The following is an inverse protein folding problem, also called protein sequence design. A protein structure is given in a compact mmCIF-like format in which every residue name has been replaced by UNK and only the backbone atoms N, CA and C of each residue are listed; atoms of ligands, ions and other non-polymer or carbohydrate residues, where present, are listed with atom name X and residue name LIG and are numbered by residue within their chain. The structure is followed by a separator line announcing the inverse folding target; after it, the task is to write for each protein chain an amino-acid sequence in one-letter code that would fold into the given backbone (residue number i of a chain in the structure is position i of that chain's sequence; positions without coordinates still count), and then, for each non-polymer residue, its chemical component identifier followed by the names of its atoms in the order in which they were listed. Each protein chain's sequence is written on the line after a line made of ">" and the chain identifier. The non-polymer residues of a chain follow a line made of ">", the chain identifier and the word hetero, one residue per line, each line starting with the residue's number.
data_IF_346863122959
#
_entry.id   IF_346863122959
#
_cell.length_a   1.000
_cell.length_b   1.000
_cell.length_c   1.000
_cell.angle_alpha   90.00
_cell.angle_beta   90.00
_cell.angle_gamma   90.00
#
_symmetry.space_group_name_H-M   'P 1'
#
loop_
_entity.id
_entity.type
_entity.pdbx_description
1 polymer ?
#
# COMPACT_ATOMS: atom_id res chain seq x y z
N UNK A 1 -7.94 -5.81 -25.97
CA UNK A 1 -8.16 -5.97 -24.25
C UNK A 1 -7.74 -5.23 -23.43
N UNK A 2 -6.48 -4.51 -23.41
CA UNK A 2 -5.92 -3.14 -22.71
C UNK A 2 -7.03 -1.93 -22.48
N UNK A 3 -7.82 -1.46 -24.01
CA UNK A 3 -8.60 -0.32 -23.98
C UNK A 3 -10.00 -0.37 -22.38
N UNK A 4 -10.58 -1.41 -22.23
CA UNK A 4 -11.37 -1.57 -21.71
C UNK A 4 -10.68 -1.53 -19.81
N UNK A 5 -9.39 -1.98 -19.75
CA UNK A 5 -8.61 -2.06 -18.38
C UNK A 5 -8.62 -0.22 -17.97
N UNK A 6 -8.13 0.55 -18.65
CA UNK A 6 -8.03 2.23 -18.58
C UNK A 6 -8.89 3.20 -17.90
N UNK A 7 -10.15 2.24 -18.50
CA UNK A 7 -11.65 2.50 -18.03
C UNK A 7 -11.95 2.14 -16.60
N UNK A 8 -11.32 1.07 -16.06
CA UNK A 8 -11.74 0.69 -14.71
C UNK A 8 -11.50 1.65 -13.83
N UNK A 9 -10.56 2.16 -13.95
CA UNK A 9 -9.74 3.35 -12.88
C UNK A 9 -11.10 4.63 -12.65
N UNK A 10 -10.97 4.77 -13.65
CA UNK A 10 -12.20 6.22 -13.69
C UNK A 10 -13.44 5.53 -12.98
N UNK A 11 -14.08 4.76 -13.54
CA UNK A 11 -15.01 3.64 -13.23
C UNK A 11 -15.09 3.63 -11.37
N UNK A 12 -14.52 3.17 -10.89
CA UNK A 12 -13.99 3.10 -9.58
C UNK A 12 -13.75 4.01 -8.94
N UNK A 13 -13.72 5.29 -9.80
CA UNK A 13 -13.10 6.63 -9.05
C UNK A 13 -14.73 7.32 -8.44
N UNK A 14 -15.32 6.99 -9.54
CA UNK A 14 -16.66 7.38 -10.23
C UNK A 14 -17.79 6.89 -8.98
N UNK A 15 -17.84 5.51 -9.13
CA UNK A 15 -18.64 4.50 -7.71
C UNK A 15 -18.10 5.11 -6.71
N UNK A 16 -17.06 5.39 -6.16
CA UNK A 16 -16.62 5.39 -5.07
C UNK A 16 -17.14 6.96 -4.54
N UNK A 17 -17.07 8.10 -5.76
CA UNK A 17 -17.98 9.20 -5.28
C UNK A 17 -19.22 9.17 -5.28
N UNK A 18 -19.93 8.61 -6.02
CA UNK A 18 -21.03 8.85 -5.85
C UNK A 18 -21.98 7.31 -4.71
N UNK A 19 -21.13 6.88 -4.66
CA UNK A 19 -22.15 5.46 -3.94
C UNK A 19 -21.00 5.57 -1.93
N UNK A 20 -20.63 6.34 -2.34
CA UNK A 20 -19.76 6.51 -0.87
C UNK A 20 -20.56 6.30 0.65
N UNK A 21 -21.53 6.55 0.75
CA UNK A 21 -22.36 6.21 1.93
C UNK A 21 -22.37 4.23 1.95
N UNK A 22 -22.67 3.96 1.01
CA UNK A 22 -23.20 2.13 0.83
C UNK A 22 -22.15 1.65 0.79
N UNK A 23 -20.80 2.14 0.03
CA UNK A 23 -19.24 1.48 -0.16
C UNK A 23 -18.59 1.39 0.98
N UNK A 24 -19.07 2.79 1.75
CA UNK A 24 -17.65 2.82 3.20
C UNK A 24 -18.08 1.68 4.50
N UNK A 25 -19.36 0.99 4.08
CA UNK A 25 -19.82 -0.31 4.91
C UNK A 25 -18.62 -1.22 4.12
N UNK A 26 -18.34 -1.59 3.37
CA UNK A 26 -17.34 -2.52 2.68
C UNK A 26 -15.60 -2.47 3.31
N UNK A 27 -15.77 -1.46 4.28
CA UNK A 27 -14.58 -0.97 4.62
C UNK A 27 -13.25 -2.04 5.31
N UNK A 28 -14.49 -3.08 5.94
CA UNK A 28 -13.91 -3.77 6.82
C UNK A 28 -13.30 -5.39 5.90
N UNK A 29 -13.98 -4.73 4.72
CA UNK A 29 -13.07 -6.17 3.99
C UNK A 29 -11.47 -5.34 2.89
N UNK A 30 -11.61 -4.25 3.37
CA UNK A 30 -10.08 -4.45 2.66
C UNK A 30 -8.74 -5.00 3.09
N UNK A 31 -8.61 -5.06 4.44
CA UNK A 31 -7.35 -6.53 4.99
C UNK A 31 -7.66 -7.39 3.60
N UNK A 32 -8.76 -8.09 3.81
CA UNK A 32 -8.97 -9.19 2.75
C UNK A 32 -8.75 -9.43 1.84
N UNK A 33 -8.75 -8.04 0.87
CA UNK A 33 -8.91 -7.38 -0.62
C UNK A 33 -7.30 -7.67 -0.78
N UNK A 34 -6.94 -6.41 0.08
CA UNK A 34 -5.05 -6.75 0.18
C UNK A 34 -4.54 -7.58 -0.21
N UNK A 35 -4.72 -9.03 1.07
CA UNK A 35 -4.34 -10.01 1.23
C UNK A 35 -4.29 -10.86 -0.59
N UNK A 36 -5.61 -11.22 -0.67
CA UNK A 36 -5.96 -11.73 -2.08
C UNK A 36 -5.22 -11.05 -3.04
N UNK A 37 -5.44 -9.82 -3.75
CA UNK A 37 -4.69 -9.15 -4.31
C UNK A 37 -3.07 -9.55 -4.61
N UNK A 38 -2.35 -9.36 -3.28
CA UNK A 38 -1.12 -9.53 -2.87
C UNK A 38 -0.62 -11.23 -2.96
N UNK A 39 -1.49 -11.98 -2.67
CA UNK A 39 -1.48 -13.27 -2.91
C UNK A 39 -1.50 -13.67 -4.30
N UNK A 40 -2.29 -13.21 -4.97
CA UNK A 40 -2.16 -13.34 -6.67
C UNK A 40 -1.24 -13.02 -7.30
N UNK A 41 -0.88 -11.75 -7.25
CA UNK A 41 0.72 -11.15 -7.62
C UNK A 41 2.10 -11.90 -6.86
N UNK A 42 2.14 -12.35 -6.29
CA UNK A 42 3.23 -13.03 -5.10
C UNK A 42 3.05 -14.52 -6.25
N UNK A 43 2.01 -14.80 -6.75
CA UNK A 43 2.20 -16.10 -7.11
C UNK A 43 2.67 -15.96 -8.45
N UNK A 44 2.44 -14.95 -8.77
CA UNK A 44 3.13 -14.76 -10.49
C UNK A 44 4.88 -14.08 -10.67
N UNK A 45 5.27 -14.06 -9.37
CA UNK A 45 6.51 -13.96 -8.67
C UNK A 45 7.80 -15.10 -8.91
N UNK A 46 8.83 -14.96 -9.30
CA UNK A 46 10.06 -15.98 -8.96
C UNK A 46 10.91 -15.47 -8.24
N UNK A 47 10.38 -15.82 -7.19
CA UNK A 47 11.35 -15.96 -5.85
C UNK A 47 12.89 -15.57 -6.08
N UNK A 48 13.45 -16.48 -6.83
CA UNK A 48 14.91 -16.84 -7.36
C UNK A 48 15.88 -15.48 -8.16
N UNK A 49 14.70 -15.21 -8.61
CA UNK A 49 15.30 -13.37 -9.45
C UNK A 49 14.80 -12.48 -8.21
N UNK A 50 14.42 -12.51 -7.04
CA UNK A 50 14.25 -11.75 -5.90
C UNK A 50 16.07 -11.34 -5.62
N UNK A 51 15.91 -9.93 -5.89
CA UNK A 51 17.31 -9.49 -5.49
C UNK A 51 17.48 -7.96 -4.98
N UNK A 52 17.95 -7.31 -3.88
CA UNK A 52 17.68 -6.38 -3.72
C UNK A 52 18.94 -5.51 -4.27
N UNK A 53 18.53 -4.58 -4.98
CA UNK A 53 19.30 -3.78 -6.44
C UNK A 53 19.77 -2.65 -5.58
N UNK A 54 20.92 -2.14 -6.50
CA UNK A 54 21.43 -0.55 -6.55
C UNK A 54 20.05 0.06 -6.38
N UNK A 55 19.32 -0.15 -7.40
CA UNK A 55 18.41 0.78 -7.72
C UNK A 55 17.30 0.90 -6.47
N UNK A 56 16.40 -0.04 -6.00
CA UNK A 56 15.75 -0.50 -4.88
C UNK A 56 16.68 0.74 -3.62
N UNK A 57 17.72 0.37 -3.68
CA UNK A 57 18.64 1.31 -2.28
C UNK A 57 18.39 2.67 -2.72
N UNK A 58 18.62 3.08 -4.14
CA UNK A 58 18.52 4.52 -4.18
C UNK A 58 17.02 5.29 -4.63
N UNK A 59 16.23 4.11 -4.43
CA UNK A 59 14.54 4.35 -4.17
C UNK A 59 13.88 4.92 -2.97
N UNK A 60 14.52 3.79 -2.35
CA UNK A 60 14.47 4.33 -0.74
C UNK A 60 15.26 5.25 -0.26
N UNK A 61 16.35 5.26 -0.75
CA UNK A 61 17.24 6.54 -0.09
C UNK A 61 16.35 8.08 -0.30
N UNK A 62 15.81 7.71 -1.85
CA UNK A 62 15.53 9.23 -2.73
C UNK A 62 13.79 9.38 -1.98
N UNK A 63 13.15 8.55 -1.83
CA UNK A 63 11.40 8.46 -0.74
C UNK A 63 12.20 8.83 0.72
N UNK A 64 13.23 8.80 1.45
CA UNK A 64 13.24 9.54 2.92
C UNK A 64 13.84 10.54 2.56
N UNK A 65 14.80 10.96 1.72
CA UNK A 65 15.42 12.17 1.57
C UNK A 65 14.33 12.90 1.24
N UNK A 66 13.62 12.80 0.24
CA UNK A 66 12.22 13.76 -0.27
C UNK A 66 11.07 13.76 0.89
N UNK A 67 10.73 12.76 1.84
CA UNK A 67 9.88 13.58 2.88
C UNK A 67 10.59 14.38 3.74
N UNK A 68 12.02 13.98 4.37
CA UNK A 68 12.72 14.68 5.14
C UNK A 68 13.05 16.40 4.37
N UNK A 69 13.14 16.39 3.24
CA UNK A 69 13.64 17.73 2.60
C UNK A 69 11.97 18.61 2.88
N UNK A 70 10.61 17.60 2.51
CA UNK A 70 9.27 18.71 2.05
C UNK A 70 9.18 18.96 3.76
N UNK A 71 9.28 18.18 4.62
CA UNK A 71 9.40 18.44 6.05
C UNK A 71 9.96 19.67 6.59
N UNK A 72 10.89 19.89 5.77
CA UNK A 72 12.34 20.72 6.45
C UNK A 72 11.53 22.36 5.71
N UNK A 73 11.15 21.67 4.70
CA UNK A 73 10.48 22.93 3.35
C UNK A 73 9.80 23.23 4.03
N UNK A 74 8.57 22.81 4.18
CA UNK A 74 7.21 23.18 4.93
C UNK A 74 7.03 23.80 6.27
N UNK A 75 7.67 22.89 7.49
CA UNK A 75 8.02 23.49 8.81
C UNK A 75 8.09 25.28 8.78
N UNK A 76 8.30 25.78 8.15
CA UNK A 76 8.24 27.39 8.72
C UNK A 76 6.92 27.80 8.17
N UNK A 77 6.08 27.41 7.40
CA UNK A 77 5.15 27.77 7.29
C UNK A 77 3.90 27.47 8.03
N UNK A 78 3.43 26.32 7.66
CA UNK A 78 2.77 24.89 8.90
C UNK A 78 3.26 24.28 8.93
N UNK A 79 3.38 23.70 10.68
CA UNK A 79 4.17 22.16 11.18
C UNK A 79 3.12 21.13 11.30
N UNK A 80 1.62 21.21 11.13
CA UNK A 80 0.85 20.13 10.77
C UNK A 80 0.65 19.87 9.27
N UNK A 81 0.83 20.43 8.05
CA UNK A 81 0.99 20.72 6.92
C UNK A 81 2.70 20.00 6.61
N UNK A 82 3.63 20.45 7.29
CA UNK A 82 4.94 19.73 7.08
C UNK A 82 4.67 17.99 7.63
N UNK A 83 4.14 18.18 8.76
CA UNK A 83 3.86 16.86 9.14
C UNK A 83 3.29 15.78 8.19
N UNK A 84 1.87 16.28 7.34
CA UNK A 84 1.19 15.26 6.85
C UNK A 84 2.28 15.58 5.66
N UNK A 85 2.76 16.10 4.66
CA UNK A 85 3.38 15.93 3.75
C UNK A 85 4.77 15.03 3.71
N UNK A 86 5.21 14.78 5.26
CA UNK A 86 6.32 13.76 5.61
C UNK A 86 6.00 12.14 5.62
N UNK A 87 4.33 12.31 6.02
CA UNK A 87 3.86 10.77 6.55
C UNK A 87 3.55 10.35 5.12
N UNK A 88 3.24 11.09 3.99
CA UNK A 88 2.03 11.19 2.71
C UNK A 88 3.63 10.14 2.11
N UNK A 89 5.06 11.36 1.96
CA UNK A 89 6.16 10.45 1.29
C UNK A 89 6.37 9.89 1.38
N UNK A 90 6.84 9.49 2.85
CA UNK A 90 7.31 8.66 3.55
C UNK A 90 5.96 7.02 3.34
N UNK A 91 4.84 7.47 3.45
CA UNK A 91 4.53 5.82 3.26
C UNK A 91 4.61 5.13 2.83
N UNK A 92 4.87 3.64 2.61
CA UNK A 92 5.16 2.54 2.22
C UNK A 92 4.29 2.77 0.42
N UNK A 93 5.51 2.17 -0.16
CA UNK A 93 4.78 1.87 -1.43
C UNK A 93 3.44 0.43 -1.47
N UNK A 94 2.39 0.92 -1.73
CA UNK A 94 1.10 0.49 -1.89
C UNK A 94 0.82 -0.82 -2.38
N UNK A 95 0.43 -2.12 -1.96
CA UNK A 95 0.12 -3.08 -2.42
C UNK A 95 0.16 -3.04 -4.06
N UNK A 96 -1.02 -2.26 -4.56
CA UNK A 96 -1.52 -2.40 -5.88
C UNK A 96 -0.12 -1.32 -6.84
N UNK A 97 1.08 -1.53 -6.74
CA UNK A 97 2.06 -1.07 -7.25
C UNK A 97 2.19 -2.45 -7.76
N UNK A 98 2.04 -3.53 -7.35
CA UNK A 98 2.20 -4.40 -7.38
C UNK A 98 1.80 -5.53 -8.94
N UNK A 99 0.24 -5.24 -8.50
CA UNK A 99 -0.76 -5.59 -9.17
C UNK A 99 -0.69 -5.26 -10.85
N UNK A 100 -0.99 -3.78 -10.10
CA UNK A 100 -0.70 -2.90 -11.75
C UNK A 100 0.58 -3.41 -12.72
N UNK A 101 1.76 -3.24 -11.46
CA UNK A 101 3.12 -4.09 -12.71
C UNK A 101 3.03 -5.34 -13.02
N UNK A 102 2.12 -6.16 -12.64
CA UNK A 102 1.68 -7.15 -13.12
C UNK A 102 1.43 -7.52 -14.57
N UNK A 103 0.14 -6.11 -14.55
CA UNK A 103 -1.11 -5.77 -15.96
C UNK A 103 0.00 -5.47 -17.08
N UNK A 104 0.97 -4.15 -16.39
CA UNK A 104 1.96 -3.51 -17.62
C UNK A 104 3.44 -4.85 -17.84
N UNK A 105 3.71 -5.62 -17.55
CA UNK A 105 4.33 -6.88 -18.09
C UNK A 105 6.21 -6.16 -16.98
N UNK A 106 5.34 -5.67 -16.28
CA UNK A 106 6.54 -4.95 -15.51
C UNK A 106 7.49 -6.41 -15.06
N UNK A 107 8.94 -6.27 -14.35
CA UNK A 107 9.74 -6.85 -13.10
C UNK A 107 8.97 -6.97 -12.10
N UNK A 108 7.86 -8.34 -11.55
CA UNK A 108 7.25 -8.58 -10.55
C UNK A 108 8.62 -8.83 -9.52
N UNK A 109 9.90 -9.69 -9.96
CA UNK A 109 10.62 -9.74 -8.70
C UNK A 109 11.28 -8.41 -8.24
N UNK A 110 12.12 -7.01 -8.78
CA UNK A 110 12.28 -6.55 -8.47
C UNK A 110 10.88 -5.34 -7.77
N UNK A 111 9.89 -5.55 -8.13
CA UNK A 111 8.99 -4.98 -7.56
C UNK A 111 8.58 -5.37 -6.32
N UNK A 112 8.21 -6.44 -6.29
CA UNK A 112 7.80 -7.38 -4.95
C UNK A 112 9.29 -7.20 -4.18
N UNK A 113 10.55 -6.94 -4.01
CA UNK A 113 11.43 -6.91 -3.26
C UNK A 113 11.19 -5.23 -3.18
N UNK A 114 11.14 -4.26 -3.61
CA UNK A 114 11.06 -2.88 -3.02
C UNK A 114 9.76 -2.58 -2.46
N UNK A 115 8.91 -3.62 -2.77
CA UNK A 115 7.56 -3.54 -1.93
C UNK A 115 7.94 -4.01 -0.08
N UNK A 116 8.43 -4.99 0.00
CA UNK A 116 9.28 -6.10 1.05
C UNK A 116 10.23 -4.86 1.79
N UNK A 117 10.92 -4.38 0.87
CA UNK A 117 12.11 -3.11 1.86
C UNK A 117 11.61 -2.14 1.63
N UNK A 118 10.49 -1.48 1.40
CA UNK A 118 9.89 -0.18 1.47
C UNK A 118 9.39 -0.51 2.61
N UNK A 119 8.24 -1.31 2.88
CA UNK A 119 7.56 -1.40 4.37
C UNK A 119 8.33 -1.70 5.52
N UNK A 120 9.77 -2.29 5.16
CA UNK A 120 10.27 -2.63 6.52
C UNK A 120 10.94 -1.54 6.52
N UNK A 121 11.82 -0.87 5.91
CA UNK A 121 12.33 0.52 5.94
C UNK A 121 11.22 1.61 6.89
N UNK A 122 9.91 1.78 6.30
CA UNK A 122 9.16 2.43 6.80
C UNK A 122 8.44 1.99 8.20
N UNK A 123 8.17 0.88 8.56
CA UNK A 123 7.99 0.14 9.69
C UNK A 123 9.07 0.71 10.64
N UNK A 124 10.58 1.09 10.46
CA UNK A 124 11.42 1.70 11.65
C UNK A 124 11.63 3.04 11.59
N UNK A 125 11.92 3.52 10.12
CA UNK A 125 11.75 5.19 10.21
C UNK A 125 10.48 5.80 10.74
N UNK A 126 8.93 5.53 10.39
CA UNK A 126 8.28 6.24 10.72
C UNK A 126 7.77 6.33 12.23
N UNK A 127 8.33 5.19 13.43
CA UNK A 127 8.05 5.32 14.68
C UNK A 127 9.38 6.41 15.16
N UNK A 128 10.40 6.03 14.97
CA UNK A 128 11.45 7.15 15.19
C UNK A 128 11.31 8.38 14.48
N UNK A 129 10.72 8.77 13.53
CA UNK A 129 10.71 10.03 12.92
C UNK A 129 9.46 10.73 13.81
N UNK A 130 7.79 9.98 13.68
CA UNK A 130 6.96 10.46 15.05
C UNK A 130 7.30 10.94 16.10
N UNK A 131 8.33 9.81 16.77
CA UNK A 131 8.50 9.99 18.02
C UNK A 131 9.33 12.32 18.29
N UNK A 132 10.53 11.94 16.85
CA UNK A 132 11.28 12.98 17.15
C UNK A 132 10.49 13.76 16.80
N UNK A 133 9.62 14.23 15.70
CA UNK A 133 8.44 15.31 15.60
C UNK A 133 7.16 15.44 16.92
N UNK A 134 7.61 14.47 17.94
CA UNK A 134 6.61 15.15 19.03
C UNK A 134 5.17 14.61 18.51
N UNK A 135 5.03 14.18 17.49
CA UNK A 135 3.31 13.65 16.94
C UNK A 135 2.78 12.34 17.03
N UNK A 136 3.68 11.74 18.15
CA UNK A 136 3.34 10.43 19.28
C UNK A 136 2.79 10.92 20.61
N UNK A 137 2.81 11.98 20.48
CA UNK A 137 1.63 12.37 22.17
C UNK A 137 2.43 11.49 22.92
N UNK A 138 3.67 11.16 22.85
CA UNK A 138 4.58 11.01 24.57
C UNK A 138 4.70 9.54 24.31
N UNK A 139 3.74 8.67 23.14
CA UNK A 139 3.44 7.01 22.47
C UNK A 139 5.25 7.09 22.27
N UNK A 140 6.10 6.03 23.21
CA UNK A 140 7.69 5.83 22.99
C UNK A 140 7.94 4.74 21.59
N UNK A 141 8.90 4.99 21.26
CA UNK A 141 9.57 4.26 19.70
C UNK A 141 9.09 2.67 19.60
N UNK A 142 9.35 2.10 20.77
CA UNK A 142 8.86 0.77 20.57
C UNK A 142 7.48 0.60 20.10
N UNK A 143 6.73 0.82 21.30
CA UNK A 143 4.88 0.83 21.36
C UNK A 143 4.85 1.17 19.83
N UNK A 144 5.09 2.40 19.00
CA UNK A 144 5.07 2.39 17.72
C UNK A 144 5.17 1.74 16.57
N UNK A 145 6.41 1.07 17.13
CA UNK A 145 7.07 0.18 16.14
C UNK A 145 6.09 -1.01 15.83
N UNK A 146 6.33 -1.87 17.31
CA UNK A 146 5.53 -3.02 17.28
C UNK A 146 3.81 -2.64 17.02
N UNK A 147 3.47 -1.95 17.32
CA UNK A 147 1.86 -1.65 16.37
C UNK A 147 1.74 -1.12 14.88
N UNK A 148 3.03 -0.92 14.01
CA UNK A 148 3.21 -0.68 13.00
C UNK A 148 3.49 -1.63 12.55
N UNK A 149 4.05 -2.61 12.56
CA UNK A 149 4.88 -3.98 12.51
C UNK A 149 3.85 -5.22 12.57
N UNK A 150 2.91 -5.46 13.90
CA UNK A 150 1.99 -5.92 14.13
C UNK A 150 0.80 -6.33 12.94
N UNK A 151 0.49 -4.97 12.47
CA UNK A 151 -0.11 -4.59 11.22
C UNK A 151 0.24 -4.98 9.93
N UNK A 152 1.14 -4.54 9.54
CA UNK A 152 1.98 -4.30 8.19
C UNK A 152 2.62 -5.69 8.03
N UNK A 153 2.91 -6.63 8.87
CA UNK A 153 3.94 -7.60 8.96
C UNK A 153 3.08 -9.08 8.37
N UNK A 154 1.44 -9.39 9.22
CA UNK A 154 0.92 -10.32 8.83
C UNK A 154 0.25 -10.06 7.28
N UNK A 155 0.20 -8.77 6.80
CA UNK A 155 -0.58 -8.34 5.84
C UNK A 155 0.29 -8.39 4.93
N UNK A 156 1.23 -8.56 4.82
CA UNK A 156 2.59 -8.55 3.56
C UNK A 156 2.71 -9.94 4.28
N UNK A 157 3.19 -10.43 4.61
CA UNK A 157 4.05 -11.38 4.97
C UNK A 157 3.45 -12.60 4.58
N UNK A 158 2.08 -13.16 5.37
CA UNK A 158 1.11 -14.46 5.14
C UNK A 158 0.84 -14.64 3.97
N UNK A 159 0.48 -13.59 3.00
CA UNK A 159 -0.10 -14.04 1.22
C UNK A 159 1.58 -14.06 0.73
N UNK A 160 2.98 -13.81 0.90
CA UNK A 160 3.77 -13.93 0.29
C UNK A 160 3.94 -15.35 0.85
N UNK A 161 4.05 -15.92 2.16
CA UNK A 161 4.38 -17.44 2.56
C UNK A 161 3.33 -17.92 1.61
N UNK A 162 2.23 -17.91 1.44
CA UNK A 162 1.34 -18.81 0.99
C UNK A 162 1.03 -18.78 -0.60
N UNK A 163 1.95 -17.77 -0.95
CA UNK A 163 2.38 -17.99 -2.42
C UNK A 163 3.48 -19.42 -2.41
N UNK A 164 4.70 -18.79 -1.91
CA UNK A 164 5.96 -19.93 -1.89
C UNK A 164 5.21 -21.06 -1.70
N UNK A 165 4.36 -21.26 -0.32
CA UNK A 165 4.18 -22.82 -0.48
C UNK A 165 3.26 -23.19 -1.26
N UNK A 166 2.22 -22.50 -1.69
CA UNK A 166 1.49 -22.87 -3.01
C UNK A 166 2.34 -23.45 -4.21
N UNK A 167 3.54 -22.80 -4.43
CA UNK A 167 4.17 -22.75 -5.34
C UNK A 167 5.32 -24.05 -5.24
N UNK A 168 5.73 -24.38 -4.30
CA UNK A 168 6.10 -25.61 -3.39
C UNK A 168 5.70 -26.87 -3.69
N UNK A 169 4.35 -26.76 -3.20
CA UNK A 169 3.32 -28.32 -2.86
C UNK A 169 2.35 -28.63 -3.51
N UNK A 170 1.90 -27.38 -4.52
CA UNK A 170 1.09 -27.22 -5.25
C UNK A 170 0.90 -26.94 -6.60
N UNK A 171 1.35 -27.33 -7.06
CA UNK A 171 2.03 -27.14 -8.94
C UNK A 171 1.04 -26.54 -9.64
N UNK A 172 -0.11 -27.49 -9.37
CA UNK A 172 -1.67 -27.68 -9.99
C UNK A 172 -2.16 -26.40 -9.87
N UNK A 173 -2.43 -26.25 -8.64
CA UNK A 173 -2.92 -24.60 -7.94
C UNK A 173 -2.39 -23.76 -8.19
N UNK A 174 -1.16 -23.43 -8.08
CA UNK A 174 -0.30 -22.95 -8.68
C UNK A 174 -0.56 -21.63 -10.21
N UNK A 175 -0.44 -23.01 -11.07
CA UNK A 175 -0.77 -22.66 -12.26
C UNK A 175 -2.00 -22.16 -12.60
N UNK A 176 -3.06 -22.82 -11.86
CA UNK A 176 -4.47 -22.75 -11.95
C UNK A 176 -4.55 -21.17 -11.81
N UNK A 177 -3.91 -20.88 -10.50
CA UNK A 177 -3.85 -19.00 -10.19
C UNK A 177 -3.30 -18.46 -10.75
N UNK A 178 -2.48 -18.73 -11.51
CA UNK A 178 -1.53 -18.19 -12.50
C UNK A 178 -2.44 -17.60 -14.05
N UNK A 179 -2.89 -18.39 -14.62
CA UNK A 179 -3.62 -18.46 -15.31
C UNK A 179 -4.90 -17.13 -15.09
N UNK A 180 -5.12 -16.71 -13.99
CA UNK A 180 -6.09 -15.57 -13.29
C UNK A 180 -5.61 -14.65 -12.71
N UNK A 181 -4.06 -14.35 -13.10
CA UNK A 181 -3.58 -13.36 -12.30
C UNK A 181 -3.97 -11.95 -12.42
N UNK A 182 -5.26 -11.91 -13.30
CA UNK A 182 -5.99 -10.77 -14.04
C UNK A 182 -6.69 -10.24 -13.00
N UNK A 183 -6.96 -11.49 -12.07
CA UNK A 183 -7.96 -11.30 -10.66
C UNK A 183 -7.42 -9.98 -9.51
N UNK A 184 -5.96 -10.21 -9.30
CA UNK A 184 -5.33 -9.17 -8.52
C UNK A 184 -5.23 -7.83 -8.78
N UNK A 185 -5.38 -7.43 -10.13
CA UNK A 185 -6.52 -5.85 -10.51
C UNK A 185 -8.01 -5.89 -10.65
N UNK A 186 -8.70 -6.17 -10.40
CA UNK A 186 -10.14 -6.28 -10.36
C UNK A 186 -10.31 -6.56 -8.82
N UNK A 187 -9.73 -6.86 -8.28
CA UNK A 187 -9.56 -6.64 -6.56
C UNK A 187 -8.79 -5.46 -6.38
N UNK A 188 -7.89 -4.87 -6.66
CA UNK A 188 -7.45 -3.91 -6.91
C UNK A 188 -8.53 -2.71 -7.34
N UNK A 189 -9.36 -2.63 -8.18
CA UNK A 189 -10.12 -1.52 -8.61
C UNK A 189 -10.82 -1.56 -7.54
N UNK A 190 -11.88 -2.91 -7.29
CA UNK A 190 -12.95 -2.74 -5.61
C UNK A 190 -12.42 -2.27 -4.52
N UNK A 191 -10.95 -2.49 -4.27
CA UNK A 191 -10.18 -1.96 -3.07
C UNK A 191 -10.05 -0.46 -3.07
N UNK A 192 -9.87 0.07 -3.78
CA UNK A 192 -9.66 1.58 -4.53
C UNK A 192 -10.84 2.26 -4.14
N UNK A 193 -11.91 1.55 -4.80
CA UNK A 193 -12.84 2.24 -4.91
C UNK A 193 -14.46 2.16 -3.11
N UNK A 194 -13.75 0.74 -2.65
CA UNK A 194 -13.48 1.38 -0.84
C UNK A 194 -13.23 2.50 -0.60
N UNK A 195 -11.41 2.39 -0.60
CA UNK A 195 -10.71 3.73 -0.12
C UNK A 195 -11.24 4.93 -0.52
N UNK A 196 -11.62 5.52 -1.99
CA UNK A 196 -11.84 6.59 -2.24
C UNK A 196 -13.48 6.95 -1.46
N UNK A 197 -14.35 6.14 -1.69
CA UNK A 197 -15.74 5.92 -0.28
C UNK A 197 -15.78 6.25 0.98
N UNK A 198 -14.44 5.88 1.64
CA UNK A 198 -13.87 6.25 2.80
C UNK A 198 -13.67 7.23 2.56
N UNK A 199 -12.43 7.82 2.13
CA UNK A 199 -12.09 9.53 2.11
C UNK A 199 -13.23 10.26 2.04
N UNK A 200 -13.78 10.36 0.79
CA UNK A 200 -14.97 11.08 0.77
C UNK A 200 -15.99 10.86 2.42
N UNK A 201 -16.39 10.17 2.42
CA UNK A 201 -16.72 10.47 4.24
C UNK A 201 -15.98 11.28 4.90
N UNK A 202 -15.08 10.76 4.97
CA UNK A 202 -13.97 11.91 6.43
C UNK A 202 -13.74 13.06 5.91
N UNK A 203 -13.69 13.73 4.54
CA UNK A 203 -13.77 14.97 3.98
C UNK A 203 -15.48 15.18 4.67
N UNK A 204 -16.13 14.68 4.03
CA UNK A 204 -17.68 14.95 4.05
C UNK A 204 -18.03 15.56 5.74
N UNK A 205 -17.93 14.71 6.52
CA UNK A 205 -17.81 14.46 8.13
C UNK A 205 -17.12 15.64 9.06
N UNK A 206 -15.80 16.03 8.26
CA UNK A 206 -14.79 16.89 8.93
C UNK A 206 -15.72 18.55 8.63
N UNK A 207 -16.77 18.51 6.64
CA UNK A 207 -16.51 19.87 6.64
C UNK A 207 -18.08 20.24 7.45
N UNK A 208 -18.66 19.18 7.81
CA UNK A 208 -20.13 19.06 8.36
C UNK A 208 -19.73 19.74 10.06
N UNK A 209 -18.61 18.93 10.81
CA UNK A 209 -18.38 19.03 11.96
C UNK A 209 -17.60 20.56 12.19
N UNK A 210 -16.60 21.51 11.18
CA UNK A 210 -16.46 22.61 11.29
C UNK A 210 -17.35 23.58 11.49
N UNK A 211 -19.00 23.33 11.18
CA UNK A 211 -20.09 24.13 10.78
C UNK A 211 -20.50 24.49 12.25
N UNK A 212 -20.23 23.51 12.94
CA UNK A 212 -21.06 23.30 14.31
C UNK A 212 -20.24 23.99 15.21
#
# INVERSE_FOLDING_TARGET
>A
MQRHKSLILPVAILLGLFFHETISVLQPLLPYLIFIMLFFSFNALNVKEMRFSMFNFWLLLFQLGLSTALFFLLRPFNEDLAQGAYVIVLAPTAAAALAVSLILGANISMMSTYLISCNLMVAVVAPLAFTLMSVSGGVGFWTLFLAILSKVFPLLIAPFFLAVLTRAFWKKANDAINRHKNISFYVWALSLTIVISRAIGLVIDQYQGNKT
#
